data_IF_146039699802
#
_entry.id   IF_146039699802
#
_cell.length_a   1.000
_cell.length_b   1.000
_cell.length_c   1.000
_cell.angle_alpha   90.00
_cell.angle_beta   90.00
_cell.angle_gamma   90.00
#
_symmetry.space_group_name_H-M   'P 1'
#
loop_
_entity.id
_entity.type
_entity.pdbx_description
1 polymer ?
#
# COMPACT_ATOMS: atom_id res chain seq x y z
N UNK A 1 35.98 -26.96 -64.92
CA UNK A 1 35.12 -26.12 -64.18
C UNK A 1 34.67 -27.54 -62.50
N UNK A 2 35.18 -26.63 -62.03
CA UNK A 2 34.55 -27.44 -60.65
C UNK A 2 34.64 -26.11 -59.60
N UNK A 3 33.29 -26.28 -59.02
CA UNK A 3 32.34 -25.91 -58.49
C UNK A 3 32.90 -26.44 -56.83
N UNK A 4 33.36 -25.20 -56.19
CA UNK A 4 33.23 -25.20 -54.84
C UNK A 4 32.40 -24.37 -54.11
N UNK A 5 31.45 -25.90 -53.36
CA UNK A 5 30.67 -25.21 -52.53
C UNK A 5 31.02 -25.20 -51.26
N UNK A 6 31.15 -23.88 -51.08
CA UNK A 6 31.34 -23.70 -49.28
C UNK A 6 30.07 -23.70 -48.22
N UNK A 7 30.56 -24.29 -47.59
CA UNK A 7 29.35 -24.60 -46.82
C UNK A 7 29.60 -23.87 -45.16
N UNK A 8 28.57 -22.85 -44.91
CA UNK A 8 28.86 -21.90 -44.06
C UNK A 8 27.69 -22.01 -42.87
N UNK A 9 28.22 -22.82 -42.27
CA UNK A 9 28.44 -22.98 -40.50
C UNK A 9 27.55 -22.26 -39.99
N UNK A 10 26.65 -21.83 -40.14
CA UNK A 10 25.74 -20.99 -39.31
C UNK A 10 25.77 -21.49 -37.81
N UNK A 11 26.99 -20.68 -36.34
CA UNK A 11 26.51 -20.93 -35.61
C UNK A 11 25.53 -20.25 -35.14
N UNK A 12 24.32 -21.34 -34.62
CA UNK A 12 23.36 -20.23 -33.96
C UNK A 12 23.70 -20.40 -32.46
N UNK A 13 23.91 -19.31 -31.77
CA UNK A 13 24.52 -19.33 -30.30
C UNK A 13 23.29 -19.02 -29.48
N UNK A 14 22.69 -20.66 -28.76
CA UNK A 14 21.37 -20.16 -28.07
C UNK A 14 21.41 -18.97 -26.89
N UNK A 15 20.82 -18.93 -26.68
CA UNK A 15 20.86 -17.46 -25.84
C UNK A 15 19.84 -18.23 -24.61
N UNK A 16 20.53 -19.08 -23.75
CA UNK A 16 20.51 -19.86 -22.90
C UNK A 16 19.72 -18.43 -21.84
N UNK A 17 18.01 -18.31 -21.73
CA UNK A 17 17.45 -17.58 -20.76
C UNK A 17 17.48 -17.87 -19.97
N UNK A 18 18.95 -16.93 -18.93
CA UNK A 18 19.10 -17.07 -17.89
C UNK A 18 17.59 -16.80 -16.60
N UNK A 19 17.21 -17.63 -15.82
CA UNK A 19 15.97 -17.29 -14.69
C UNK A 19 16.67 -15.94 -14.18
N UNK A 20 15.47 -14.88 -14.06
CA UNK A 20 16.30 -13.82 -13.25
C UNK A 20 16.44 -14.37 -11.85
N UNK A 21 18.07 -14.24 -11.40
CA UNK A 21 18.69 -14.95 -9.68
C UNK A 21 17.32 -14.03 -8.86
N UNK A 22 17.38 -14.56 -8.25
CA UNK A 22 16.04 -14.19 -6.56
C UNK A 22 16.67 -12.54 -6.78
N UNK A 23 16.21 -11.64 -6.51
CA UNK A 23 16.68 -10.00 -6.45
C UNK A 23 16.90 -10.10 -4.48
N UNK A 24 18.40 -10.20 -4.64
CA UNK A 24 18.62 -9.97 -2.85
C UNK A 24 17.28 -9.47 -1.94
N UNK A 25 17.33 -9.65 -0.84
CA UNK A 25 16.33 -8.77 0.20
C UNK A 25 17.36 -7.55 0.42
N UNK A 26 15.93 -6.48 0.24
CA UNK A 26 16.14 -4.66 -0.01
C UNK A 26 16.67 -4.57 1.65
N UNK A 27 17.82 -4.79 1.82
CA UNK A 27 18.12 -3.94 2.89
C UNK A 27 17.84 -2.62 3.38
N UNK A 28 17.04 -2.28 4.57
CA UNK A 28 15.63 -1.38 5.35
C UNK A 28 17.22 -1.07 6.94
N UNK A 29 17.48 0.38 6.63
CA UNK A 29 18.08 0.75 7.16
C UNK A 29 17.39 0.44 9.10
N UNK A 30 18.40 0.61 9.60
CA UNK A 30 17.81 0.60 11.11
C UNK A 30 16.91 1.89 11.83
N UNK A 31 16.52 1.93 13.02
CA UNK A 31 16.06 3.40 13.55
C UNK A 31 15.18 4.12 12.50
N UNK A 32 13.92 3.19 11.89
CA UNK A 32 13.45 3.84 10.85
C UNK A 32 12.31 3.21 11.23
N UNK A 33 10.74 3.52 10.60
CA UNK A 33 9.92 3.03 10.84
C UNK A 33 9.48 1.85 9.71
N UNK A 34 8.96 0.56 9.65
CA UNK A 34 8.83 0.10 8.63
C UNK A 34 7.54 0.40 8.15
N UNK A 35 7.29 0.61 6.74
CA UNK A 35 6.08 0.57 6.24
C UNK A 35 5.58 -0.10 4.71
N UNK A 36 4.71 -0.82 5.17
CA UNK A 36 4.74 -1.69 4.09
C UNK A 36 3.25 -1.65 3.60
N UNK A 37 3.55 -1.96 2.02
CA UNK A 37 2.19 -1.55 1.18
C UNK A 37 1.49 -2.76 0.93
N UNK A 38 0.40 -3.61 1.19
CA UNK A 38 0.22 -4.54 0.52
C UNK A 38 -0.13 -4.46 -0.59
N UNK A 39 0.27 -5.11 -1.72
CA UNK A 39 0.22 -5.10 -2.95
C UNK A 39 -0.15 -6.38 -3.83
N UNK A 40 -1.27 -6.45 -4.60
CA UNK A 40 -1.76 -7.64 -5.45
C UNK A 40 -2.23 -7.25 -6.57
N UNK A 41 -2.44 -8.05 -7.49
CA UNK A 41 -3.08 -7.87 -9.51
C UNK A 41 -3.90 -7.15 -8.82
N UNK A 42 -4.48 -5.88 -9.96
CA UNK A 42 -5.57 -5.28 -10.19
C UNK A 42 -5.46 -3.68 -8.33
N UNK A 43 -4.13 -3.85 -7.77
CA UNK A 43 -4.13 -2.68 -7.10
C UNK A 43 -4.21 -1.01 -7.55
N UNK A 44 -4.93 -0.54 -6.95
CA UNK A 44 -5.30 0.78 -8.16
C UNK A 44 -3.73 1.87 -7.73
N UNK A 45 -3.59 2.33 -8.69
CA UNK A 45 -2.41 3.25 -8.89
C UNK A 45 -1.87 4.50 -7.78
N UNK A 46 -3.14 5.25 -7.96
CA UNK A 46 -2.74 6.15 -7.24
C UNK A 46 -2.81 5.92 -5.57
N UNK A 47 -3.34 4.97 -5.17
CA UNK A 47 -3.92 4.54 -3.58
C UNK A 47 -2.95 3.62 -3.32
N UNK A 48 -1.86 3.55 -4.41
CA UNK A 48 -0.63 3.10 -3.64
C UNK A 48 0.80 4.13 -3.96
N UNK A 49 0.64 5.09 -4.89
CA UNK A 49 1.82 5.79 -5.27
C UNK A 49 1.61 6.97 -4.24
N UNK A 50 0.96 7.34 -3.91
CA UNK A 50 0.03 8.86 -3.15
C UNK A 50 0.88 8.57 -1.36
N UNK A 51 -0.39 7.60 -1.06
CA UNK A 51 0.44 7.24 0.49
C UNK A 51 2.61 6.83 0.16
N UNK A 52 2.88 6.33 -0.94
CA UNK A 52 4.28 5.95 -0.91
C UNK A 52 4.82 6.98 -1.11
N UNK A 53 4.95 7.84 -1.75
CA UNK A 53 5.58 9.10 -2.47
C UNK A 53 5.76 10.02 -0.69
N UNK A 54 4.40 10.25 -0.55
CA UNK A 54 4.87 11.12 1.28
C UNK A 54 5.63 10.11 2.15
N UNK A 55 5.05 9.19 2.32
CA UNK A 55 6.53 8.42 3.27
C UNK A 55 7.52 7.93 2.95
N UNK A 56 7.99 8.03 1.53
CA UNK A 56 8.98 7.99 1.08
C UNK A 56 10.11 9.18 1.06
N UNK A 57 9.09 10.57 0.78
CA UNK A 57 10.20 11.21 1.10
C UNK A 57 10.73 12.00 2.36
N UNK A 58 10.25 11.35 3.24
CA UNK A 58 10.92 11.43 4.71
C UNK A 58 12.23 11.14 5.14
N UNK A 59 12.44 10.16 3.96
CA UNK A 59 14.58 9.90 4.00
C UNK A 59 14.92 11.38 3.59
N UNK A 60 13.94 12.60 3.10
CA UNK A 60 15.00 13.22 2.66
C UNK A 60 14.22 14.46 3.77
N UNK A 61 14.04 14.24 4.92
CA UNK A 61 13.96 15.34 6.31
C UNK A 61 14.95 14.90 7.28
N UNK A 62 15.60 16.06 8.27
CA UNK A 62 16.41 16.24 9.38
C UNK A 62 15.53 15.79 10.28
N UNK A 63 15.81 15.55 11.67
CA UNK A 63 14.93 15.56 12.97
C UNK A 63 13.77 14.38 13.26
N UNK A 64 13.71 13.76 12.20
CA UNK A 64 12.67 12.80 12.47
C UNK A 64 13.24 11.37 12.08
N UNK A 65 12.35 10.26 12.38
CA UNK A 65 12.06 9.16 12.38
C UNK A 65 11.95 8.93 11.13
N UNK A 66 12.86 8.49 9.85
CA UNK A 66 12.31 8.47 8.81
C UNK A 66 11.60 7.00 8.34
N UNK A 67 11.21 7.15 7.05
CA UNK A 67 10.53 5.60 7.16
C UNK A 67 10.95 4.18 6.19
N UNK A 68 11.11 3.34 6.08
CA UNK A 68 11.29 2.35 5.34
C UNK A 68 9.92 1.80 4.29
N UNK A 69 9.95 2.21 2.93
CA UNK A 69 8.74 2.12 2.58
C UNK A 69 8.87 0.79 1.49
N UNK A 70 8.25 -0.11 1.54
CA UNK A 70 8.75 -1.13 0.83
C UNK A 70 6.96 -1.78 0.19
N UNK A 71 6.78 -2.81 -0.71
CA UNK A 71 5.69 -3.50 -0.96
C UNK A 71 6.05 -4.63 -0.24
N UNK A 72 4.74 -5.67 -0.29
CA UNK A 72 4.43 -6.61 0.15
C UNK A 72 3.34 -7.49 -0.57
N UNK A 73 3.23 -8.30 -1.38
CA UNK A 73 2.62 -9.49 -1.37
C UNK A 73 2.37 -10.68 -1.17
N UNK A 74 1.47 -11.66 -2.14
CA UNK A 74 1.73 -13.02 -1.72
C UNK A 74 2.89 -13.51 -1.66
N UNK A 75 2.98 -13.62 -3.06
CA UNK A 75 4.49 -14.12 -3.08
C UNK A 75 5.08 -12.84 -3.82
N UNK A 76 6.90 -13.20 -4.11
CA UNK A 76 7.75 -11.89 -5.37
C UNK A 76 7.57 -11.84 -6.29
N UNK A 77 6.43 -12.61 -7.24
CA UNK A 77 6.16 -12.61 -8.52
C UNK A 77 5.35 -11.28 -8.86
N UNK A 78 5.93 -10.90 -10.25
CA UNK A 78 5.55 -9.66 -10.84
C UNK A 78 3.82 -9.16 -10.57
N UNK A 79 2.82 -8.45 -10.26
CA UNK A 79 2.02 -7.94 -10.23
C UNK A 79 1.76 -6.82 -11.28
N UNK A 80 0.12 -6.91 -11.81
CA UNK A 80 -0.21 -5.68 -12.52
C UNK A 80 -1.23 -5.07 -11.93
N UNK A 81 -0.82 -3.64 -12.11
CA UNK A 81 -2.23 -2.91 -11.35
C UNK A 81 -3.09 -2.89 -12.24
N UNK A 82 -4.40 -2.01 -11.52
CA UNK A 82 -5.84 -1.67 -12.45
C UNK A 82 -5.33 -0.87 -13.89
N UNK A 83 -4.85 -0.10 -13.56
CA UNK A 83 -4.20 1.34 -15.06
C UNK A 83 -2.97 0.06 -15.28
N UNK A 84 -2.38 -0.54 -15.24
CA UNK A 84 -1.60 -1.39 -15.95
C UNK A 84 -0.12 -1.69 -15.80
N UNK A 85 0.69 -0.77 -14.48
CA UNK A 85 1.46 -0.85 -14.33
C UNK A 85 2.11 -2.47 -14.34
N UNK A 86 3.39 -2.78 -13.92
CA UNK A 86 3.76 -4.17 -13.32
C UNK A 86 4.90 -4.15 -12.31
N UNK A 87 4.77 -4.28 -11.41
CA UNK A 87 5.18 -3.92 -10.23
C UNK A 87 6.01 -5.31 -9.29
N UNK A 88 6.95 -5.51 -9.27
CA UNK A 88 7.80 -6.59 -8.97
C UNK A 88 7.78 -6.50 -7.49
N UNK A 89 7.01 -7.01 -6.21
CA UNK A 89 6.77 -6.64 -4.83
C UNK A 89 8.11 -7.08 -4.23
N UNK A 90 8.84 -6.15 -3.13
CA UNK A 90 9.98 -6.04 -2.02
C UNK A 90 9.67 -7.89 -1.38
N UNK A 91 8.79 -7.95 -1.04
CA UNK A 91 8.57 -9.13 -0.45
C UNK A 91 7.16 -9.73 -0.64
N UNK A 92 7.78 -11.58 -0.29
CA UNK A 92 6.05 -12.03 -0.30
C UNK A 92 6.12 -12.17 1.12
N UNK A 93 4.19 -12.06 1.42
CA UNK A 93 4.35 -12.65 2.62
C UNK A 93 3.86 -14.20 3.15
N UNK A 94 4.30 -15.31 1.89
CA UNK A 94 4.07 -16.09 2.32
C UNK A 94 5.64 -17.25 1.78
N UNK A 95 6.52 -16.00 1.61
CA UNK A 95 7.65 -16.91 1.26
C UNK A 95 8.83 -16.22 1.61
N UNK A 96 8.44 -15.38 2.27
CA UNK A 96 9.67 -13.87 2.81
C UNK A 96 9.91 -14.40 4.49
N UNK A 97 10.99 -13.89 4.95
CA UNK A 97 10.65 -13.62 6.49
C UNK A 97 10.39 -12.03 6.45
N UNK A 98 9.83 -11.85 6.95
CA UNK A 98 9.34 -10.06 7.32
C UNK A 98 10.05 -8.94 7.97
N UNK A 99 10.22 -8.43 7.70
CA UNK A 99 10.75 -6.94 8.76
C UNK A 99 9.48 -6.83 9.67
N UNK A 100 10.11 -6.24 10.93
CA UNK A 100 9.28 -5.71 11.68
C UNK A 100 8.02 -4.65 11.17
N UNK A 101 6.56 -4.63 11.14
CA UNK A 101 6.15 -3.39 10.04
C UNK A 101 5.38 -3.04 11.47
N UNK A 102 5.71 -1.54 11.04
CA UNK A 102 5.23 -0.73 12.05
C UNK A 102 3.90 0.15 11.48
N UNK A 103 4.12 0.66 10.58
CA UNK A 103 2.38 1.17 9.82
C UNK A 103 2.46 -0.16 8.60
N UNK A 104 1.21 -0.63 8.65
CA UNK A 104 0.40 -1.17 7.47
C UNK A 104 -0.42 -0.52 6.54
N UNK A 105 0.00 -0.19 4.99
CA UNK A 105 -1.20 0.84 4.27
C UNK A 105 -1.50 -0.47 3.35
N UNK A 106 -3.04 -0.35 3.33
CA UNK A 106 -3.75 -1.11 2.35
C UNK A 106 -4.97 -0.25 1.26
N UNK A 107 -4.06 0.11 0.24
CA UNK A 107 -4.50 0.36 -1.39
C UNK A 107 -5.46 -0.35 -1.48
N UNK A 108 -6.88 0.11 -2.34
CA UNK A 108 -7.55 -0.63 -2.63
C UNK A 108 -7.24 -1.47 -4.12
N UNK A 109 -7.72 -2.64 -4.38
CA UNK A 109 -7.25 -3.62 -5.18
C UNK A 109 -8.80 -4.20 -6.10
N UNK A 110 -8.85 -4.20 -7.60
CA UNK A 110 -9.94 -4.35 -8.55
C UNK A 110 -11.19 -5.30 -7.30
N UNK A 111 -10.81 -6.57 -6.59
CA UNK A 111 -11.62 -7.42 -5.94
C UNK A 111 -11.88 -7.26 -4.54
N UNK A 112 -11.14 -6.50 -4.15
CA UNK A 112 -11.95 -6.12 -2.95
C UNK A 112 -12.61 -5.60 -2.43
N UNK A 113 -13.69 -5.61 -3.20
CA UNK A 113 -15.22 -5.97 -3.04
C UNK A 113 -15.88 -6.87 -3.23
N UNK A 114 -15.13 -8.14 -3.62
CA UNK A 114 -15.66 -9.59 -3.86
C UNK A 114 -14.51 -10.64 -3.85
N UNK A 115 -13.82 -10.79 -4.58
CA UNK A 115 -12.91 -12.72 -4.51
C UNK A 115 -12.32 -12.56 -3.15
N UNK A 116 -11.50 -11.31 -3.16
CA UNK A 116 -9.99 -11.12 -2.68
C UNK A 116 -10.71 -11.21 -1.24
N UNK A 117 -11.83 -10.77 -0.78
CA UNK A 117 -12.27 -11.08 0.37
C UNK A 117 -12.48 -12.67 1.19
N UNK A 118 -11.88 -13.38 -0.09
CA UNK A 118 -12.52 -14.89 0.46
C UNK A 118 -10.90 -15.36 0.65
N UNK A 119 -9.80 -14.38 0.27
CA UNK A 119 -8.58 -14.92 0.29
C UNK A 119 -8.24 -15.25 2.03
N UNK A 120 -8.35 -16.05 2.45
CA UNK A 120 -7.88 -16.04 4.33
C UNK A 120 -6.69 -16.30 4.21
N UNK A 121 -5.32 -16.30 2.95
CA UNK A 121 -3.63 -16.26 3.65
C UNK A 121 -3.97 -14.61 3.78
N UNK A 122 -4.50 -14.06 2.42
CA UNK A 122 -4.29 -12.11 2.74
C UNK A 122 -5.11 -11.81 4.14
N UNK A 123 -5.98 -12.42 4.03
CA UNK A 123 -6.72 -11.99 5.56
C UNK A 123 -6.11 -11.85 6.71
N UNK A 124 -4.81 -12.95 6.87
CA UNK A 124 -4.64 -13.89 8.08
C UNK A 124 -3.30 -12.68 8.03
N UNK A 125 -2.24 -12.32 7.03
CA UNK A 125 -1.58 -11.72 7.54
C UNK A 125 -2.04 -10.17 7.50
N UNK A 126 -3.02 -9.45 6.80
CA UNK A 126 -3.46 -8.32 7.68
C UNK A 126 -3.62 -8.06 9.05
N UNK A 127 -4.32 -9.13 9.54
CA UNK A 127 -4.41 -9.70 10.71
C UNK A 127 -3.46 -9.62 11.89
N UNK A 128 -2.52 -10.69 11.39
CA UNK A 128 -1.10 -10.80 12.16
C UNK A 128 -0.24 -9.48 11.98
N UNK A 129 -0.33 -8.83 10.85
CA UNK A 129 0.56 -7.32 10.74
C UNK A 129 -0.33 -6.00 12.10
N UNK A 130 -1.64 -5.78 11.47
CA UNK A 130 -2.27 -5.04 12.28
C UNK A 130 -1.98 -5.56 13.67
N UNK A 131 -2.35 -6.40 14.46
CA UNK A 131 -1.75 -6.93 15.63
C UNK A 131 -0.86 -5.92 15.98
N UNK A 132 0.12 -6.28 15.64
CA UNK A 132 1.57 -5.25 15.70
C UNK A 132 2.12 -3.87 15.50
N UNK A 133 1.25 -3.56 14.25
CA UNK A 133 1.33 -1.98 13.88
C UNK A 133 0.72 -1.42 14.66
N UNK A 134 1.93 -0.27 14.48
CA UNK A 134 1.40 0.89 15.59
C UNK A 134 0.53 1.65 14.96
N UNK A 135 0.32 1.77 13.31
CA UNK A 135 -0.62 2.51 12.35
C UNK A 135 -1.02 1.17 11.36
N UNK A 136 -2.58 1.12 11.24
CA UNK A 136 -3.33 0.66 9.74
C UNK A 136 -3.81 1.47 8.91
N UNK A 137 -3.12 1.94 8.06
CA UNK A 137 -4.34 2.78 7.07
C UNK A 137 -5.06 2.12 5.70
N UNK A 138 -5.99 2.37 5.26
CA UNK A 138 -6.79 2.02 4.27
C UNK A 138 -7.01 3.07 3.13
N UNK A 139 -6.94 2.43 1.97
CA UNK A 139 -7.75 3.42 0.86
C UNK A 139 -8.96 3.45 0.26
N UNK A 140 -9.96 3.26 0.12
CA UNK A 140 -10.63 3.08 -0.84
C UNK A 140 -11.59 2.01 -0.28
N UNK A 141 -11.58 1.09 -1.03
CA UNK A 141 -11.69 -0.51 -0.75
C UNK A 141 -10.61 -1.34 -0.14
N UNK A 142 -9.81 -0.58 0.49
CA UNK A 142 -9.21 -1.16 1.08
C UNK A 142 -9.73 -1.42 2.28
N UNK A 143 -10.45 -0.46 2.84
CA UNK A 143 -11.33 -0.92 4.38
C UNK A 143 -12.16 -1.77 3.65
N UNK A 144 -12.95 -2.65 3.21
CA UNK A 144 -13.36 -4.06 2.84
C UNK A 144 -12.49 -4.76 3.67
N UNK A 145 -11.18 -5.07 3.25
CA UNK A 145 -10.32 -6.20 3.66
C UNK A 145 -10.20 -5.88 5.09
N UNK A 146 -9.94 -4.65 5.58
CA UNK A 146 -10.01 -4.42 6.91
C UNK A 146 -10.88 -4.95 7.70
N UNK A 147 -12.19 -4.57 7.59
CA UNK A 147 -13.38 -5.10 7.95
C UNK A 147 -13.78 -6.36 7.56
N UNK A 148 -13.86 -7.04 6.59
CA UNK A 148 -13.10 -8.49 6.38
C UNK A 148 -12.19 -9.10 7.70
N UNK A 149 -11.67 -8.54 7.82
CA UNK A 149 -10.13 -9.14 9.07
C UNK A 149 -10.67 -8.78 10.25
N UNK A 150 -12.42 -8.06 10.51
CA UNK A 150 -12.80 -7.94 11.84
C UNK A 150 -11.34 -7.20 12.53
N UNK A 151 -11.00 -6.38 11.96
CA UNK A 151 -10.19 -5.12 12.45
C UNK A 151 -10.46 -3.90 12.77
N UNK A 152 -11.56 -3.24 11.97
CA UNK A 152 -12.65 -2.46 12.02
C UNK A 152 -14.28 -2.64 13.49
N UNK A 153 -13.81 -3.74 13.64
CA UNK A 153 -15.07 -3.87 15.10
C UNK A 153 -14.92 -2.92 16.10
N UNK A 154 -15.81 -1.99 16.29
CA UNK A 154 -16.23 -1.13 17.49
C UNK A 154 -15.36 0.35 16.84
N UNK A 155 -14.85 0.13 16.00
CA UNK A 155 -14.19 1.41 15.27
C UNK A 155 -14.92 2.11 14.29
N UNK A 156 -14.84 3.52 13.88
CA UNK A 156 -15.40 3.90 13.42
C UNK A 156 -14.34 4.60 11.58
N UNK A 157 -15.40 3.84 11.03
CA UNK A 157 -14.28 3.80 8.85
C UNK A 157 -15.33 4.50 8.21
N UNK A 158 -14.63 4.72 6.58
CA UNK A 158 -15.06 5.28 5.91
C UNK A 158 -14.25 4.60 4.99
N UNK A 159 -15.00 4.59 3.42
CA UNK A 159 -14.45 4.23 2.45
C UNK A 159 -15.19 5.06 0.74
N UNK A 160 -14.52 4.23 -0.27
CA UNK A 160 -15.01 5.20 -1.39
C UNK A 160 -16.41 5.60 -1.17
N UNK A 161 -16.64 6.91 -1.56
CA UNK A 161 -17.78 7.49 -1.70
C UNK A 161 -19.06 6.71 -2.55
N UNK A 162 -18.56 5.83 -3.71
CA UNK A 162 -19.21 5.26 -4.14
C UNK A 162 -19.82 3.81 -3.53
N UNK A 163 -18.97 3.35 -2.92
CA UNK A 163 -18.93 2.02 -2.29
C UNK A 163 -19.72 1.97 -0.79
N UNK A 164 -20.08 3.58 0.11
CA UNK A 164 -20.40 3.35 1.25
C UNK A 164 -21.74 2.55 1.55
N UNK A 165 -22.73 2.81 0.58
CA UNK A 165 -23.90 1.57 0.50
C UNK A 165 -24.19 -0.14 1.00
N UNK A 166 -22.95 -0.36 -0.34
CA UNK A 166 -22.52 -1.38 -0.05
C UNK A 166 -21.70 -1.97 0.89
N UNK A 167 -20.94 -1.01 1.69
CA UNK A 167 -19.85 -1.12 2.82
C UNK A 167 -20.69 -1.44 4.09
N UNK A 168 -21.50 -0.62 4.04
CA UNK A 168 -23.02 -0.76 5.11
C UNK A 168 -23.82 -1.77 4.90
N UNK A 169 -24.01 -2.62 3.99
CA UNK A 169 -25.20 -3.79 3.82
C UNK A 169 -24.36 -5.10 4.14
N UNK A 170 -22.62 -4.88 3.91
CA UNK A 170 -21.90 -5.91 4.21
C UNK A 170 -21.45 -6.32 5.47
N UNK A 171 -21.20 -4.73 5.92
CA UNK A 171 -20.61 -4.71 7.45
C UNK A 171 -21.79 -4.02 8.49
N UNK A 172 -22.96 -4.56 8.48
CA UNK A 172 -24.07 -3.26 9.35
C UNK A 172 -23.73 -3.40 10.67
N UNK A 173 -22.88 -4.22 11.37
CA UNK A 173 -22.02 -3.37 12.79
C UNK A 173 -21.27 -2.52 12.51
N UNK A 174 -20.85 -1.95 11.47
CA UNK A 174 -19.96 -0.82 11.46
C UNK A 174 -20.22 0.22 11.36
N UNK A 175 -19.46 1.08 12.25
CA UNK A 175 -19.90 2.59 12.20
C UNK A 175 -19.47 3.49 11.28
N UNK A 176 -19.84 3.34 10.32
CA UNK A 176 -19.35 3.80 8.69
C UNK A 176 -19.66 5.52 8.71
N UNK A 177 -18.92 6.24 8.44
CA UNK A 177 -19.08 7.86 8.32
C UNK A 177 -18.90 8.19 6.60
N UNK A 178 -19.72 8.88 7.05
CA UNK A 178 -19.85 9.22 5.28
C UNK A 178 -19.47 10.84 5.06
N UNK A 179 -19.34 11.05 4.04
CA UNK A 179 -18.72 13.03 3.75
C UNK A 179 -17.78 13.74 4.25
N UNK A 180 -16.46 12.33 4.70
CA UNK A 180 -15.32 12.98 5.08
C UNK A 180 -14.10 11.71 3.75
N UNK A 181 -13.40 12.83 3.86
CA UNK A 181 -12.05 12.01 2.79
C UNK A 181 -10.71 11.25 3.98
N UNK A 182 -10.98 11.68 5.02
CA UNK A 182 -10.67 10.14 6.17
C UNK A 182 -11.45 10.54 7.55
N UNK A 183 -11.21 8.79 8.31
CA UNK A 183 -11.35 8.68 9.71
C UNK A 183 -9.89 8.36 10.66
N UNK A 184 -9.93 8.63 11.29
CA UNK A 184 -9.01 8.29 12.38
C UNK A 184 -10.01 7.64 13.58
N UNK A 185 -9.83 6.68 14.01
CA UNK A 185 -10.50 5.89 15.21
C UNK A 185 -9.22 5.00 15.46
N UNK A 186 -8.22 5.03 16.87
CA UNK A 186 -7.74 3.83 17.21
C UNK A 186 -6.13 3.94 17.10
N UNK A 187 -5.94 3.04 15.96
CA UNK A 187 -4.83 3.13 14.95
C UNK A 187 -5.06 2.80 13.57
N UNK A 188 -6.09 2.56 13.55
CA UNK A 188 -6.73 2.68 11.89
C UNK A 188 -7.23 4.42 11.98
N UNK A 189 -6.48 4.51 10.17
CA UNK A 189 -7.14 5.73 9.64
C UNK A 189 -7.66 5.33 8.20
N UNK A 190 -8.91 5.10 8.00
CA UNK A 190 -9.81 4.61 6.48
C UNK A 190 -9.79 5.93 6.01
N UNK A 191 -9.84 5.89 4.77
CA UNK A 191 -9.52 7.34 3.41
C UNK A 191 -10.91 6.50 2.67
N UNK A 192 -11.22 7.80 1.88
CA UNK A 192 -11.72 7.78 0.70
C UNK A 192 -11.26 7.37 -0.91
N UNK A 193 -9.98 7.30 -0.20
CA UNK A 193 -8.57 6.99 -1.58
C UNK A 193 -8.83 7.87 -2.77
N UNK A 194 -8.73 7.02 -3.86
CA UNK A 194 -7.95 7.73 -5.21
C UNK A 194 -6.94 8.75 -4.83
N UNK A 195 -7.18 10.43 -5.02
CA UNK A 195 -6.49 11.44 -4.92
C UNK A 195 -6.50 11.74 -3.50
N UNK A 196 -7.40 11.26 -2.65
CA UNK A 196 -7.63 11.55 -1.31
C UNK A 196 -6.74 10.68 -0.41
N UNK A 197 -6.51 9.99 -1.12
CA UNK A 197 -4.35 8.88 -0.78
C UNK A 197 -3.45 10.16 0.24
N UNK A 198 -3.54 11.24 -0.42
CA UNK A 198 -2.42 11.93 -0.40
C UNK A 198 -3.22 12.62 1.44
N UNK A 199 -3.96 13.07 1.60
CA UNK A 199 -4.44 13.73 2.79
C UNK A 199 -4.54 12.46 3.86
N UNK A 200 -4.66 11.45 3.92
CA UNK A 200 -5.05 10.76 4.84
C UNK A 200 -2.89 10.59 4.95
N UNK A 201 -2.53 10.11 4.19
CA UNK A 201 -0.17 9.63 4.18
C UNK A 201 -0.33 10.95 4.72
N UNK A 202 -0.80 12.26 4.53
CA UNK A 202 -0.71 13.43 5.58
C UNK A 202 -0.52 14.03 6.61
N UNK A 203 -1.74 13.50 6.93
CA UNK A 203 -2.18 13.49 8.43
C UNK A 203 -1.41 12.21 9.12
N UNK A 204 -1.65 11.42 8.80
CA UNK A 204 -0.53 10.48 9.80
C UNK A 204 0.95 11.12 9.65
N UNK A 205 1.67 11.74 8.83
CA UNK A 205 3.24 12.61 8.99
C UNK A 205 2.66 13.13 10.25
N UNK A 206 1.96 14.11 9.82
CA UNK A 206 1.02 15.14 10.81
C UNK A 206 0.82 15.09 12.19
N UNK A 207 0.56 13.82 12.25
CA UNK A 207 0.07 12.89 13.94
C UNK A 207 1.65 12.43 14.10
N UNK A 208 2.85 11.97 13.42
CA UNK A 208 4.18 11.21 13.67
C UNK A 208 4.97 12.39 14.30
N UNK A 209 4.88 13.33 13.42
CA UNK A 209 6.09 14.37 13.08
C UNK A 209 5.88 15.98 13.25
N UNK A 210 4.34 16.02 13.70
CA UNK A 210 3.55 17.56 13.74
C UNK A 210 3.78 18.42 12.55
N UNK A 211 3.07 19.57 12.77
CA UNK A 211 2.10 20.13 11.61
C UNK A 211 3.42 20.30 9.85
N UNK A 212 4.19 21.22 11.01
CA UNK A 212 5.42 21.97 10.21
C UNK A 212 6.05 21.02 9.37
N UNK A 213 6.40 19.45 9.61
CA UNK A 213 6.70 18.67 8.72
C UNK A 213 6.08 18.03 8.11
N UNK A 214 4.78 17.96 8.17
CA UNK A 214 3.68 17.12 7.02
C UNK A 214 3.40 18.63 6.13
N UNK A 215 3.66 19.87 6.72
CA UNK A 215 3.78 21.31 5.65
C UNK A 215 4.96 21.05 4.59
N UNK A 216 5.76 21.00 4.95
CA UNK A 216 7.27 20.48 4.46
C UNK A 216 7.47 19.20 3.30
N UNK A 217 6.73 18.39 4.25
CA UNK A 217 6.71 16.75 3.15
C UNK A 217 5.52 17.33 1.70
N UNK A 218 4.27 17.85 2.43
CA UNK A 218 3.44 18.37 1.42
C UNK A 218 4.12 19.18 0.15
N UNK A 219 4.87 20.86 1.04
CA UNK A 219 5.55 21.61 -0.51
C UNK A 219 6.19 20.63 -0.89
N UNK A 220 6.88 19.55 -0.96
CA UNK A 220 7.74 19.21 -1.40
C UNK A 220 7.22 18.08 -3.15
N UNK A 221 5.79 18.06 -3.07
CA UNK A 221 4.78 17.40 -3.64
C UNK A 221 3.92 18.86 -4.18
N UNK A 222 3.68 19.81 -3.72
CA UNK A 222 3.24 20.99 -4.55
C UNK A 222 1.77 20.84 -3.89
N UNK A 223 1.91 20.10 -2.87
CA UNK A 223 0.81 20.12 -2.10
C UNK A 223 0.62 21.59 -0.79
N UNK A 224 -0.80 22.05 -0.89
CA UNK A 224 -0.94 22.90 -0.11
C UNK A 224 -1.96 22.46 1.14
N UNK A 225 -0.80 22.17 2.25
CA UNK A 225 -1.49 20.81 2.92
C UNK A 225 -2.04 21.81 4.27
N UNK A 226 -3.45 21.48 4.57
CA UNK A 226 -4.10 22.49 5.97
C UNK A 226 -4.91 21.19 6.18
N UNK A 227 -4.65 21.21 7.40
CA UNK A 227 -5.57 19.33 8.05
C UNK A 227 -7.12 20.38 7.83
N UNK A 228 -7.23 21.61 8.64
CA UNK A 228 -8.53 22.23 9.06
C UNK A 228 -9.49 22.27 7.58
N UNK A 229 -8.93 22.13 6.60
CA UNK A 229 -9.51 22.37 5.18
C UNK A 229 -9.96 21.33 4.74
N UNK A 230 -9.70 19.87 5.08
CA UNK A 230 -10.07 18.54 5.44
C UNK A 230 -10.99 18.34 5.85
N UNK A 231 -12.58 17.46 4.81
CA UNK A 231 -13.32 17.20 5.39
C UNK A 231 -12.82 15.64 6.00
N UNK A 232 -12.51 15.44 7.79
CA UNK A 232 -12.26 14.28 8.23
C UNK A 232 -13.13 13.89 10.03
N UNK A 233 -12.77 12.92 10.30
CA UNK A 233 -13.38 12.91 11.87
C UNK A 233 -11.93 11.95 12.50
N UNK A 234 -11.84 12.94 13.66
CA UNK A 234 -11.12 12.23 14.60
C UNK A 234 -11.65 11.61 15.82
N UNK A 235 -12.17 10.33 16.28
CA UNK A 235 -12.62 9.63 17.43
C UNK A 235 -11.09 9.97 18.69
N UNK A 236 -11.85 10.41 19.61
CA UNK A 236 -10.59 10.83 20.99
C UNK A 236 -10.37 9.72 21.80
#
# INVERSE_FOLDING_TARGET
MRYLISFLTLLVAGYACQKPTARESRELPDNRYNVAFLVMNGTYNTELTAPYDIFQHTIFRQGIKAMNVFTVAATREPIHTFEGLQITPDFGYLTDSLPPIDILVVPSAEHHLDTDLEDSAMLAFVRRTAAQATYVTSHCDGAFVLAQAGLLDGHASTTFPGDLALYKERFPHLQVIDSVYFVHDGKFITSAGGARSFEAALYLTQILYGEQIARDLAAGLVIDWQLAKVPHLIVP
#
